data_IF_120682192440
#
_entry.id   IF_120682192440
#
_cell.length_a   1.000
_cell.length_b   1.000
_cell.length_c   1.000
_cell.angle_alpha   90.00
_cell.angle_beta   90.00
_cell.angle_gamma   90.00
#
_symmetry.space_group_name_H-M   'P 1'
#
loop_
_entity.id
_entity.type
_entity.pdbx_description
1 polymer ?
#
# COMPACT_ATOMS: atom_id res chain seq x y z
N UNK A 1 -1.14 9.35 -6.44
CA UNK A 1 -2.04 9.04 -5.47
C UNK A 1 -1.45 8.38 -4.64
N UNK A 2 -2.01 8.68 -2.64
CA UNK A 2 -1.37 8.01 -2.13
C UNK A 2 -2.37 7.40 -1.51
N UNK A 3 -1.95 6.17 -0.74
CA UNK A 3 -2.69 5.14 -0.40
C UNK A 3 -1.76 4.92 0.98
N UNK A 4 -2.39 4.73 2.20
CA UNK A 4 -2.32 4.51 3.25
C UNK A 4 -2.60 3.38 4.02
N UNK A 5 -2.17 2.45 4.42
CA UNK A 5 -2.64 1.28 4.79
C UNK A 5 -2.15 1.51 6.48
N UNK A 6 -3.50 0.68 7.32
CA UNK A 6 -3.17 0.65 8.73
C UNK A 6 -3.47 -0.59 9.05
N UNK A 7 -3.17 -1.82 9.94
CA UNK A 7 -3.55 -3.22 9.77
C UNK A 7 -2.35 -3.38 10.82
N UNK A 8 -2.36 -4.60 11.48
CA UNK A 8 -0.93 -5.86 12.01
C UNK A 8 -0.11 -6.20 10.77
N UNK A 9 0.87 -5.73 11.07
CA UNK A 9 1.92 -6.05 10.38
C UNK A 9 1.87 -7.13 9.20
N UNK A 10 1.53 -8.34 9.52
CA UNK A 10 1.56 -9.58 8.25
C UNK A 10 0.76 -8.46 7.34
N UNK A 11 -0.65 -8.32 7.97
CA UNK A 11 -1.90 -8.09 6.95
C UNK A 11 -1.12 -6.77 6.12
N UNK A 12 -0.86 -5.96 6.63
CA UNK A 12 -0.58 -4.48 5.51
C UNK A 12 0.74 -5.39 4.47
N UNK A 13 1.43 -6.01 5.22
CA UNK A 13 2.58 -6.98 4.21
C UNK A 13 2.31 -7.27 3.10
N UNK A 14 1.17 -8.08 3.27
CA UNK A 14 0.28 -9.13 2.62
C UNK A 14 -0.24 -8.09 1.77
N UNK A 15 -0.78 -6.68 2.45
CA UNK A 15 -1.98 -5.92 1.08
C UNK A 15 -0.72 -5.35 0.27
N UNK A 16 0.36 -4.57 0.53
CA UNK A 16 1.32 -4.47 -0.08
C UNK A 16 1.69 -4.99 -1.43
N UNK A 17 2.05 -6.74 -1.22
CA UNK A 17 2.18 -7.44 -2.19
C UNK A 17 1.36 -7.61 -3.11
N UNK A 18 0.52 -7.78 -2.41
CA UNK A 18 -1.14 -8.00 -3.27
C UNK A 18 -1.51 -7.00 -4.24
N UNK A 19 -1.43 -5.29 -4.19
CA UNK A 19 -1.25 -4.12 -4.92
C UNK A 19 -0.34 -4.38 -5.60
N UNK A 20 0.76 -4.37 -5.34
CA UNK A 20 1.80 -4.64 -6.23
C UNK A 20 1.90 -5.60 -7.79
N UNK A 21 1.18 -7.03 -7.24
CA UNK A 21 0.99 -7.63 -8.24
C UNK A 21 -0.22 -7.91 -8.89
N UNK A 22 -0.93 -6.73 -8.58
CA UNK A 22 -2.06 -5.94 -9.32
C UNK A 22 -2.60 -5.59 -10.53
N UNK A 23 -0.92 -5.28 -10.84
CA UNK A 23 -0.53 -4.71 -12.35
C UNK A 23 -1.40 -3.65 -12.43
N UNK A 24 -2.37 -3.48 -11.74
CA UNK A 24 -3.18 -1.91 -11.69
C UNK A 24 -2.37 -0.42 -11.31
N UNK A 25 -1.43 -0.74 -9.98
CA UNK A 25 -1.10 0.38 -9.74
C UNK A 25 0.65 -0.04 -9.88
N UNK A 26 1.12 1.19 -10.38
CA UNK A 26 2.89 1.23 -9.96
C UNK A 26 2.73 2.21 -9.16
N UNK A 27 3.63 0.91 -8.17
CA UNK A 27 4.04 1.73 -7.07
C UNK A 27 5.99 2.74 -7.21
N UNK A 28 5.13 3.76 -6.78
CA UNK A 28 6.41 4.97 -7.06
C UNK A 28 7.46 4.55 -5.62
N UNK A 29 6.49 4.95 -4.27
CA UNK A 29 6.98 4.65 -3.38
C UNK A 29 6.56 4.36 -2.14
N UNK A 30 6.79 3.24 -1.12
CA UNK A 30 6.44 2.66 -0.17
C UNK A 30 7.48 3.19 0.92
N UNK A 31 6.87 3.45 2.22
CA UNK A 31 7.44 3.79 3.33
C UNK A 31 6.78 3.37 4.39
N UNK A 32 7.55 2.41 4.94
CA UNK A 32 7.48 1.78 6.48
C UNK A 32 7.63 0.77 6.31
N UNK A 33 6.87 -0.33 6.98
CA UNK A 33 5.81 0.20 8.55
C UNK A 33 6.42 1.06 9.19
N UNK A 34 5.59 2.00 9.69
CA UNK A 34 5.91 2.57 10.85
C UNK A 34 4.98 2.22 12.03
N UNK A 35 5.33 2.25 13.49
CA UNK A 35 4.48 1.91 14.61
C UNK A 35 3.45 2.80 15.00
N UNK A 36 2.25 2.64 14.94
CA UNK A 36 0.89 3.70 15.66
C UNK A 36 1.53 3.44 16.90
N UNK A 37 0.90 4.87 17.43
CA UNK A 37 1.15 5.04 18.73
C UNK A 37 0.17 4.28 19.49
N UNK A 38 0.65 4.07 20.93
CA UNK A 38 -0.09 3.59 22.25
C UNK A 38 0.47 1.71 22.22
N UNK A 39 -0.52 1.41 22.80
CA UNK A 39 0.22 0.23 22.66
C UNK A 39 -0.36 -0.96 21.39
N UNK A 40 -0.92 0.21 20.36
CA UNK A 40 -1.48 -1.11 19.22
C UNK A 40 -0.52 -1.49 18.89
N UNK A 41 -0.42 -3.09 18.39
CA UNK A 41 0.12 -3.79 17.39
C UNK A 41 -0.01 -3.16 16.14
N UNK A 42 -0.82 -2.63 15.73
CA UNK A 42 -0.96 -1.83 14.12
C UNK A 42 0.03 -1.13 13.99
N UNK A 43 0.60 -1.06 12.45
CA UNK A 43 1.48 -0.88 11.64
C UNK A 43 0.91 0.37 10.80
N UNK A 44 1.59 1.57 10.03
CA UNK A 44 0.68 1.70 8.97
C UNK A 44 1.56 1.96 8.06
N UNK A 45 1.56 2.25 6.63
CA UNK A 45 2.57 2.14 5.02
C UNK A 45 1.90 2.53 4.67
N UNK A 46 2.58 4.17 4.54
CA UNK A 46 2.47 5.04 2.90
C UNK A 46 2.79 4.76 1.43
N UNK A 47 2.05 4.78 0.76
CA UNK A 47 2.35 4.40 -0.59
C UNK A 47 1.38 5.81 -1.86
N UNK A 48 3.15 6.00 -2.83
CA UNK A 48 2.72 6.57 -3.46
C UNK A 48 2.72 5.97 -4.69
N UNK A 49 1.64 6.09 -5.61
CA UNK A 49 1.05 5.05 -6.57
C UNK A 49 0.82 5.87 -7.64
N UNK A 50 0.51 5.09 -8.78
CA UNK A 50 -0.13 5.54 -9.97
C UNK A 50 -1.11 4.77 -10.77
N UNK A 51 -1.90 4.69 -11.31
CA UNK A 51 -2.90 3.92 -12.09
C UNK A 51 -1.97 3.59 -13.35
N UNK A 52 -1.53 2.45 -13.87
CA UNK A 52 -0.83 2.07 -14.83
C UNK A 52 -1.49 2.68 -16.18
N UNK A 53 -1.29 2.83 -17.05
CA UNK A 53 -1.74 3.17 -18.22
C UNK A 53 -2.45 2.08 -19.10
N UNK A 54 -3.28 2.37 -19.79
CA UNK A 54 -3.99 0.83 -20.53
C UNK A 54 -4.10 -0.36 -19.24
N UNK A 55 -3.99 -0.47 -18.22
CA UNK A 55 -4.09 -1.22 -17.40
C UNK A 55 -5.55 -1.32 -17.10
N UNK A 56 -6.98 -2.23 -17.32
CA UNK A 56 -7.64 -1.89 -16.59
C UNK A 56 -8.40 -0.51 -16.57
N UNK A 57 -8.22 0.60 -16.65
CA UNK A 57 -8.79 1.52 -16.46
C UNK A 57 -9.40 2.09 -18.20
N UNK A 58 -10.29 1.25 -17.92
CA UNK A 58 -10.96 1.49 -19.28
C UNK A 58 -11.36 2.72 -19.27
N UNK A 59 -11.14 3.63 -20.60
CA UNK A 59 -11.54 4.34 -20.91
C UNK A 59 -13.09 4.43 -20.73
#
# INVERSE_FOLDING_TARGET
MKIRLMGLPAETGQAVVIISDAKVFDLIQVDGPYPNRGDSRQVRIYIEAQLRPGSGAVP
#
